data_IF_104867092755
#
_entry.id   IF_104867092755
#
_cell.length_a   1.000
_cell.length_b   1.000
_cell.length_c   1.000
_cell.angle_alpha   90.00
_cell.angle_beta   90.00
_cell.angle_gamma   90.00
#
_symmetry.space_group_name_H-M   'P 1'
#
loop_
_entity.id
_entity.type
_entity.pdbx_description
1 polymer ?
#
# COMPACT_ATOMS: atom_id res chain seq x y z
N UNK A 1 12.09 -5.82 -9.20
CA UNK A 1 11.29 -4.37 -8.69
C UNK A 1 10.33 -4.32 -9.46
N UNK A 2 8.75 -4.90 -9.20
CA UNK A 2 7.70 -4.79 -9.36
C UNK A 2 6.92 -2.95 -9.60
N UNK A 3 7.56 -2.53 -10.54
CA UNK A 3 7.21 -1.03 -11.41
C UNK A 3 5.85 -0.83 -11.39
N UNK A 4 5.22 -1.99 -11.64
CA UNK A 4 3.73 -2.21 -11.72
C UNK A 4 2.98 -1.45 -10.46
N UNK A 5 3.04 -2.21 -9.09
CA UNK A 5 2.60 -1.72 -7.96
C UNK A 5 3.29 -0.54 -7.29
N UNK A 6 3.99 0.24 -7.44
CA UNK A 6 4.68 1.24 -7.27
C UNK A 6 4.32 2.15 -8.38
N UNK A 7 3.57 2.00 -9.35
CA UNK A 7 3.01 2.82 -10.73
C UNK A 7 1.38 3.09 -9.80
N UNK A 8 0.73 1.88 -9.77
CA UNK A 8 -0.83 1.30 -9.28
C UNK A 8 -0.85 2.44 -7.99
N UNK A 9 -0.11 2.59 -6.73
CA UNK A 9 0.50 3.02 -5.86
C UNK A 9 0.51 4.35 -5.61
N UNK A 10 0.90 5.03 -6.71
CA UNK A 10 1.00 6.67 -6.60
C UNK A 10 0.01 6.91 -8.02
N UNK A 11 -0.53 6.58 -8.81
CA UNK A 11 -1.54 6.87 -9.36
C UNK A 11 -2.79 6.59 -9.20
N UNK A 12 -3.33 5.82 -8.06
CA UNK A 12 -4.70 5.89 -7.15
C UNK A 12 -5.21 4.90 -7.47
N UNK A 13 -6.22 4.88 -6.93
CA UNK A 13 -7.47 3.88 -5.91
C UNK A 13 -7.72 3.14 -7.42
N UNK A 14 -8.18 2.63 -8.37
CA UNK A 14 -8.80 1.91 -9.62
C UNK A 14 -7.43 1.29 -9.70
N UNK A 15 -6.33 1.47 -10.09
CA UNK A 15 -5.05 0.60 -10.94
C UNK A 15 -4.55 -0.49 -9.91
N UNK A 16 -4.75 -0.32 -7.84
CA UNK A 16 -4.64 -1.49 -7.32
C UNK A 16 -5.36 -2.57 -7.13
N UNK A 17 -7.11 -2.21 -7.36
CA UNK A 17 -7.90 -3.07 -7.27
C UNK A 17 -7.45 -4.35 -8.88
N UNK A 18 -7.18 -3.58 -9.60
CA UNK A 18 -7.91 -3.98 -11.19
C UNK A 18 -6.79 -4.79 -11.21
N UNK A 19 -5.32 -4.21 -10.64
CA UNK A 19 -3.72 -5.20 -10.93
C UNK A 19 -4.19 -6.79 -9.70
N UNK A 20 -4.55 -6.22 -8.46
CA UNK A 20 -4.59 -6.87 -7.60
C UNK A 20 -5.72 -8.03 -8.36
N UNK A 21 -6.56 -8.62 -8.97
CA UNK A 21 -7.50 -9.02 -9.48
C UNK A 21 -7.35 -9.98 -10.36
N UNK A 22 -6.13 -9.44 -11.40
CA UNK A 22 -5.71 -10.21 -12.35
C UNK A 22 -3.93 -10.79 -11.74
N UNK A 23 -3.32 -10.35 -10.99
CA UNK A 23 -2.35 -11.19 -10.48
C UNK A 23 -1.74 -10.60 -8.50
N UNK A 24 -2.74 -11.40 -7.48
CA UNK A 24 -2.77 -11.22 -6.29
C UNK A 24 -0.94 -11.27 -5.84
N UNK A 25 -0.45 -11.49 -6.24
CA UNK A 25 1.59 -11.51 -6.13
C UNK A 25 1.75 -10.36 -6.03
N UNK A 26 1.41 -9.09 -6.97
CA UNK A 26 1.62 -8.09 -6.82
C UNK A 26 1.09 -6.94 -5.54
N UNK A 27 0.29 -7.34 -4.73
CA UNK A 27 -0.17 -7.31 -3.32
C UNK A 27 1.25 -7.72 -2.34
N UNK A 28 1.92 -8.85 -2.64
CA UNK A 28 3.34 -8.85 -1.67
C UNK A 28 4.52 -8.34 -2.16
N UNK A 29 4.21 -7.50 -3.16
CA UNK A 29 5.57 -6.55 -3.55
C UNK A 29 5.91 -5.20 -2.34
N UNK A 30 7.05 -5.08 -2.30
CA UNK A 30 7.26 -3.66 -1.67
C UNK A 30 7.53 -2.65 -2.74
N UNK A 31 7.38 -1.04 -2.20
CA UNK A 31 8.76 -0.26 -2.54
C UNK A 31 10.32 -0.11 -2.33
N UNK A 32 10.84 0.38 -3.15
CA UNK A 32 12.43 0.46 -1.96
C UNK A 32 12.69 0.79 -0.68
N UNK A 33 11.28 1.79 -0.28
CA UNK A 33 11.56 1.69 1.30
C UNK A 33 10.73 0.85 2.08
N UNK A 34 10.76 -0.35 1.43
CA UNK A 34 9.89 -1.48 2.07
C UNK A 34 8.21 -1.18 2.13
N UNK A 35 7.69 0.01 1.79
CA UNK A 35 6.34 0.16 1.84
C UNK A 35 5.10 -0.69 0.86
N UNK A 36 4.23 -1.49 1.74
CA UNK A 36 3.19 -2.73 1.05
C UNK A 36 2.42 -1.56 0.52
N UNK A 37 1.53 -2.19 -0.39
CA UNK A 37 -0.02 -1.49 -0.90
C UNK A 37 -0.54 -0.80 -0.18
N UNK A 38 -0.53 -0.84 1.28
CA UNK A 38 -1.44 -0.57 2.20
C UNK A 38 -0.84 0.28 3.25
N UNK A 39 0.62 0.54 3.42
CA UNK A 39 1.66 1.90 3.32
C UNK A 39 0.98 3.28 2.54
N UNK A 40 1.12 2.43 1.18
CA UNK A 40 0.71 3.06 0.46
C UNK A 40 -0.25 3.85 0.25
N UNK A 41 -1.47 3.23 0.31
CA UNK A 41 -2.99 3.96 0.19
C UNK A 41 -3.25 4.80 1.57
N UNK A 42 -2.88 4.23 2.58
CA UNK A 42 -2.45 4.97 4.22
C UNK A 42 -1.92 6.38 3.48
N UNK A 43 -0.75 6.64 3.46
CA UNK A 43 -0.35 8.00 3.05
C UNK A 43 -1.10 8.73 1.95
N UNK A 44 -1.78 8.22 1.11
CA UNK A 44 -2.68 8.75 0.17
C UNK A 44 -4.31 9.29 0.45
N UNK A 45 -4.42 8.46 2.07
CA UNK A 45 -5.39 8.27 2.19
C UNK A 45 -6.77 7.64 1.09
N UNK A 46 -5.93 6.43 0.54
CA UNK A 46 -6.97 5.92 -0.11
C UNK A 46 -7.56 4.90 0.67
N UNK A 47 -8.83 5.40 0.99
CA UNK A 47 -10.23 4.02 2.10
C UNK A 47 -10.45 3.51 1.17
N UNK A 48 -10.72 3.42 -0.04
CA UNK A 48 -11.77 1.73 -0.81
C UNK A 48 -9.85 1.05 -0.76
N UNK A 49 -9.01 1.66 -1.74
CA UNK A 49 -8.17 0.75 -1.33
C UNK A 49 -7.38 0.18 -0.20
N UNK A 50 -7.64 0.78 0.91
CA UNK A 50 -7.29 0.38 2.16
C UNK A 50 -7.73 -0.99 2.72
N UNK A 51 -9.55 -1.22 2.29
CA UNK A 51 -10.30 -1.66 2.22
C UNK A 51 -10.30 -2.87 1.24
N UNK A 52 -9.96 -3.07 0.31
CA UNK A 52 -9.69 -3.93 -0.34
C UNK A 52 -8.29 -4.60 -0.14
N UNK A 53 -6.56 -4.08 -0.54
CA UNK A 53 -5.90 -4.55 0.69
C UNK A 53 -6.14 -5.16 1.86
N UNK A 54 -6.67 -5.10 2.97
CA UNK A 54 -7.30 -5.66 3.95
C UNK A 54 -8.42 -6.60 3.92
N UNK A 55 -9.30 -6.78 3.05
CA UNK A 55 -10.38 -7.79 2.26
C UNK A 55 -8.89 -9.21 1.64
N UNK A 56 -8.16 -8.78 0.96
CA UNK A 56 -7.19 -9.73 0.25
C UNK A 56 -5.89 -9.92 1.04
N UNK A 57 -5.16 -9.07 2.39
CA UNK A 57 -4.54 -9.81 3.28
C UNK A 57 -4.76 -8.97 4.58
N UNK A 58 -5.17 -9.48 5.89
CA UNK A 58 -5.16 -8.65 6.79
C UNK A 58 -3.96 -8.51 7.64
N UNK A 59 -2.98 -9.37 7.53
CA UNK A 59 -1.32 -9.50 7.98
C UNK A 59 -0.75 -7.84 7.81
N UNK A 60 -1.57 -7.26 6.34
CA UNK A 60 -0.78 -6.06 5.97
C UNK A 60 -1.18 -4.69 6.84
N UNK A 61 -1.33 -5.00 8.27
CA UNK A 61 -1.80 -4.05 9.07
C UNK A 61 -0.47 -3.92 10.32
N UNK A 62 0.25 -4.83 10.18
CA UNK A 62 1.03 -5.27 11.54
C UNK A 62 2.23 -5.57 10.36
N UNK A 63 2.93 -5.27 9.55
CA UNK A 63 3.66 -5.68 8.34
C UNK A 63 4.24 -4.27 8.24
N UNK A 64 5.80 -3.97 8.52
CA UNK A 64 6.27 -2.67 9.05
C UNK A 64 7.42 -2.24 7.44
N UNK A 65 7.34 -1.80 7.32
CA UNK A 65 8.73 -0.88 6.13
C UNK A 65 9.72 -1.16 6.38
N UNK A 66 11.17 -0.38 5.62
CA UNK A 66 12.45 -0.58 6.33
C UNK A 66 12.36 0.51 7.17
N UNK A 67 11.42 1.49 7.51
CA UNK A 67 11.78 2.90 8.69
C UNK A 67 10.89 2.33 10.30
N UNK A 68 10.55 0.87 9.69
CA UNK A 68 10.21 0.35 11.31
C UNK A 68 8.46 1.07 11.37
N UNK A 69 8.00 1.36 10.45
CA UNK A 69 6.90 1.94 10.24
C UNK A 69 5.94 1.27 10.15
N UNK A 70 4.25 1.20 10.45
CA UNK A 70 3.10 0.59 10.67
C UNK A 70 2.60 1.29 9.06
N UNK A 71 1.86 0.62 7.92
CA UNK A 71 0.54 1.54 7.30
C UNK A 71 0.20 2.86 8.24
N UNK A 72 -0.29 1.95 9.48
CA UNK A 72 -1.07 3.17 10.11
C UNK A 72 -0.09 4.46 10.82
N UNK A 73 1.12 4.05 11.26
CA UNK A 73 2.12 5.09 11.74
C UNK A 73 2.76 6.01 10.67
N UNK A 74 2.91 5.06 9.23
CA UNK A 74 3.32 5.77 8.18
C UNK A 74 2.03 6.84 7.54
N UNK A 75 0.97 6.43 7.91
CA UNK A 75 -0.34 7.58 7.31
C UNK A 75 0.06 8.83 8.51
N UNK A 76 0.15 8.58 9.76
CA UNK A 76 0.41 9.98 10.16
C UNK A 76 1.32 10.60 10.10
N UNK A 77 2.51 10.11 10.10
CA UNK A 77 4.24 10.97 9.87
C UNK A 77 3.72 10.94 8.96
N UNK A 78 3.41 11.04 7.54
CA UNK A 78 3.31 11.83 6.27
C UNK A 78 2.27 12.74 6.11
N UNK A 79 0.70 12.60 6.70
CA UNK A 79 -0.44 13.08 7.15
C UNK A 79 0.26 14.87 7.23
N UNK A 80 1.32 14.91 7.95
CA UNK A 80 1.70 16.60 8.90
C UNK A 80 2.76 17.31 7.79
N UNK A 81 2.95 17.16 6.37
CA UNK A 81 3.38 17.80 5.30
C UNK A 81 2.79 18.06 4.09
N UNK A 82 1.47 19.11 4.30
CA UNK A 82 0.70 19.80 3.66
C UNK A 82 0.49 21.37 4.22
#
# INVERSE_FOLDING_TARGET
>A
MDSLLLKAATTGDAIMHKLAMHDPGVLLGTTPQGNTCLHTACIHGHDRSCKDALALNKSLLTTVNLQGETPLLTAVIRADIF
#
